data_IF_063343599906
#
_entry.id   IF_063343599906
#
_cell.length_a   1.000
_cell.length_b   1.000
_cell.length_c   1.000
_cell.angle_alpha   90.00
_cell.angle_beta   90.00
_cell.angle_gamma   90.00
#
_symmetry.space_group_name_H-M   'P 1'
#
loop_
_entity.id
_entity.type
_entity.pdbx_description
1 polymer ?
#
# COMPACT_ATOMS: atom_id res chain seq x y z
N UNK A 1 -9.79 -6.24 -27.53
CA UNK A 1 -8.35 -5.46 -27.65
C UNK A 1 -6.91 -6.16 -26.60
N UNK A 2 -5.68 -5.87 -27.49
CA UNK A 2 -4.63 -6.61 -26.34
C UNK A 2 -3.83 -5.50 -25.43
N UNK A 3 -4.12 -4.27 -25.86
CA UNK A 3 -4.20 -2.75 -25.09
C UNK A 3 -5.25 -1.93 -24.81
N UNK A 4 -5.54 -1.68 -23.84
CA UNK A 4 -6.92 -0.77 -23.25
C UNK A 4 -5.84 0.50 -22.63
N UNK A 5 -6.25 1.84 -23.07
CA UNK A 5 -6.00 3.31 -22.65
C UNK A 5 -7.04 3.64 -21.90
N UNK A 6 -6.65 4.19 -21.04
CA UNK A 6 -8.12 4.74 -20.16
C UNK A 6 -7.62 6.38 -19.69
N UNK A 7 -8.26 7.09 -19.95
CA UNK A 7 -7.99 8.46 -19.74
C UNK A 7 -8.74 9.11 -18.67
N UNK A 8 -8.71 9.06 -17.21
CA UNK A 8 -9.11 9.64 -16.30
C UNK A 8 -10.66 8.79 -16.31
N UNK A 9 -10.33 7.46 -15.87
CA UNK A 9 -11.36 6.63 -15.66
C UNK A 9 -12.83 7.13 -14.56
N UNK A 10 -12.30 7.39 -13.45
CA UNK A 10 -13.00 7.63 -12.25
C UNK A 10 -12.79 8.87 -12.00
N UNK A 11 -12.58 9.75 -12.92
CA UNK A 11 -13.26 11.50 -12.65
C UNK A 11 -15.07 11.81 -12.69
N UNK A 12 -15.35 12.07 -11.54
CA UNK A 12 -16.47 12.84 -11.92
C UNK A 12 -17.16 11.21 -11.18
N UNK A 13 -16.90 10.19 -10.72
CA UNK A 13 -17.59 8.71 -10.21
C UNK A 13 -16.85 9.18 -8.87
N UNK A 14 -18.24 9.04 -8.14
CA UNK A 14 -18.88 8.11 -6.41
C UNK A 14 -17.46 7.11 -6.08
N UNK A 15 -16.79 7.47 -4.73
CA UNK A 15 -16.17 6.15 -4.55
C UNK A 15 -16.89 4.82 -4.73
N UNK A 16 -18.04 4.35 -5.03
CA UNK A 16 -18.70 2.57 -5.53
C UNK A 16 -18.01 2.37 -6.65
N UNK A 17 -18.28 3.57 -7.64
CA UNK A 17 -18.63 3.70 -9.04
C UNK A 17 -16.88 3.46 -9.07
N UNK A 18 -16.16 4.22 -8.62
CA UNK A 18 -14.44 4.16 -8.82
C UNK A 18 -14.06 2.62 -8.14
N UNK A 19 -13.90 1.89 -6.92
CA UNK A 19 -13.92 0.96 -6.52
C UNK A 19 -14.71 -0.35 -7.43
N UNK A 20 -15.49 -0.42 -8.11
CA UNK A 20 -16.21 -0.88 -9.51
C UNK A 20 -15.22 -1.02 -11.05
N UNK A 21 -14.32 0.95 -10.86
CA UNK A 21 -13.56 0.35 -12.03
C UNK A 21 -12.23 -0.13 -11.75
N UNK A 22 -12.00 0.37 -10.74
CA UNK A 22 -10.48 -1.03 -10.14
C UNK A 22 -10.93 -2.27 -10.18
N UNK A 23 -12.23 -2.49 -9.98
CA UNK A 23 -11.91 -4.41 -10.16
C UNK A 23 -12.33 -4.43 -11.24
N UNK A 24 -12.59 -3.49 -12.25
CA UNK A 24 -12.51 -4.33 -13.66
C UNK A 24 -10.85 -4.13 -14.17
N UNK A 25 -10.54 -3.54 -14.51
CA UNK A 25 -9.12 -2.94 -14.58
C UNK A 25 -8.49 -4.25 -14.00
N UNK A 26 -8.63 -4.76 -12.59
CA UNK A 26 -7.85 -6.13 -11.96
C UNK A 26 -8.56 -7.24 -12.81
N UNK A 27 -9.85 -7.32 -13.18
CA UNK A 27 -10.01 -8.49 -14.42
C UNK A 27 -9.75 -8.01 -15.66
N UNK A 28 -9.48 -7.39 -16.25
CA UNK A 28 -9.02 -7.39 -17.70
C UNK A 28 -7.65 -7.72 -17.46
N UNK A 29 -6.80 -7.33 -16.63
CA UNK A 29 -5.43 -7.89 -16.34
C UNK A 29 -5.18 -8.81 -16.02
N UNK A 30 -5.52 -9.56 -15.36
CA UNK A 30 -6.20 -10.91 -14.95
C UNK A 30 -6.35 -11.87 -16.24
N UNK A 31 -7.20 -11.38 -17.71
CA UNK A 31 -7.17 -11.97 -18.34
C UNK A 31 -5.98 -11.66 -19.50
N UNK A 32 -4.72 -11.17 -19.11
CA UNK A 32 -3.66 -10.88 -19.90
C UNK A 32 -3.45 -9.14 -20.59
N UNK A 33 -4.75 -8.73 -20.25
CA UNK A 33 -5.01 -7.24 -21.22
C UNK A 33 -3.29 -6.38 -20.75
N UNK A 34 -2.81 -5.96 -21.19
CA UNK A 34 -2.17 -4.50 -21.10
C UNK A 34 -3.27 -3.46 -21.12
N UNK A 35 -2.74 -2.56 -20.07
CA UNK A 35 -3.64 -1.54 -19.85
C UNK A 35 -2.70 -0.32 -19.34
N UNK A 36 -2.97 0.70 -20.14
CA UNK A 36 -2.56 2.44 -19.98
C UNK A 36 -3.64 2.99 -19.01
N UNK A 37 -3.16 3.42 -17.55
CA UNK A 37 -4.07 4.48 -17.17
C UNK A 37 -3.23 5.57 -17.25
N UNK A 38 -4.20 7.12 -17.61
CA UNK A 38 -4.17 8.11 -17.33
C UNK A 38 -4.67 8.99 -15.72
N UNK A 39 -4.29 8.88 -15.12
CA UNK A 39 -5.26 9.52 -13.69
C UNK A 39 -4.26 10.39 -12.88
N UNK A 40 -5.10 11.57 -12.57
CA UNK A 40 -4.05 12.42 -11.64
C UNK A 40 -4.57 12.01 -9.78
N UNK A 41 -5.34 10.89 -9.68
CA UNK A 41 -5.58 10.22 -8.05
C UNK A 41 -4.64 9.30 -7.96
N UNK A 42 -3.78 9.82 -7.40
CA UNK A 42 -2.01 9.02 -6.98
C UNK A 42 -2.37 7.70 -6.02
N UNK A 43 -3.42 7.33 -5.47
CA UNK A 43 -3.65 6.99 -4.34
C UNK A 43 -4.42 5.67 -5.46
N UNK A 44 -5.40 5.68 -6.59
CA UNK A 44 -5.86 4.71 -7.10
C UNK A 44 -4.85 4.06 -8.45
N UNK A 45 -3.70 4.91 -8.75
CA UNK A 45 -2.99 4.38 -9.48
C UNK A 45 -1.88 3.65 -8.59
N UNK A 46 -1.49 3.93 -7.45
CA UNK A 46 -0.80 3.07 -6.53
C UNK A 46 -1.47 2.06 -6.22
N UNK A 47 -3.09 1.50 -6.20
CA UNK A 47 -3.75 0.40 -5.90
C UNK A 47 -3.49 -0.81 -7.14
N UNK A 48 -4.01 -0.45 -7.96
CA UNK A 48 -4.02 -0.64 -9.50
C UNK A 48 -2.68 -0.58 -10.48
N UNK A 49 -1.99 -0.25 -10.50
CA UNK A 49 -0.69 -0.28 -11.29
C UNK A 49 0.22 -0.82 -11.17
N UNK A 50 0.88 -1.62 -11.96
CA UNK A 50 2.64 -2.51 -11.41
C UNK A 50 3.37 -1.96 -11.82
N UNK A 51 3.26 -0.52 -12.81
CA UNK A 51 4.39 0.82 -13.23
C UNK A 51 3.50 1.61 -12.82
N UNK A 52 4.76 3.30 -12.89
CA UNK A 52 4.25 3.95 -13.21
C UNK A 52 5.17 5.32 -14.09
N UNK A 53 4.53 5.68 -14.45
CA UNK A 53 5.63 6.92 -15.19
C UNK A 53 4.87 8.31 -15.06
N UNK A 54 5.75 9.19 -14.25
CA UNK A 54 5.42 10.33 -13.91
C UNK A 54 5.91 11.62 -14.87
N UNK A 55 5.30 12.20 -15.82
CA UNK A 55 5.13 12.93 -16.52
C UNK A 55 4.86 14.60 -15.90
N UNK A 56 6.10 15.56 -15.76
CA UNK A 56 5.79 17.05 -15.90
C UNK A 56 6.26 18.01 -17.19
N UNK A 57 5.73 18.85 -17.40
CA UNK A 57 5.31 19.77 -18.14
C UNK A 57 5.93 18.81 -19.67
N UNK A 58 5.56 17.91 -19.81
CA UNK A 58 5.34 17.15 -21.06
C UNK A 58 7.36 16.15 -21.12
N UNK A 59 7.92 16.00 -19.95
CA UNK A 59 9.08 15.63 -19.73
C UNK A 59 8.73 14.24 -19.25
N UNK A 60 9.36 13.25 -19.35
CA UNK A 60 9.02 12.11 -18.15
C UNK A 60 10.17 12.57 -16.72
N UNK A 61 9.81 12.37 -15.77
CA UNK A 61 10.75 13.10 -14.57
C UNK A 61 10.39 11.26 -13.76
N UNK A 62 9.63 10.29 -13.93
CA UNK A 62 10.01 9.41 -13.34
C UNK A 62 9.40 8.36 -13.71
N UNK A 63 10.10 7.17 -13.71
CA UNK A 63 9.56 5.89 -14.04
C UNK A 63 10.16 4.99 -13.20
N UNK A 64 9.28 3.53 -13.14
CA UNK A 64 9.45 2.58 -12.68
C UNK A 64 8.23 1.78 -12.12
N UNK A 65 8.50 0.39 -11.40
CA UNK A 65 7.36 -0.39 -10.55
C UNK A 65 6.87 0.62 -9.53
N UNK A 66 5.88 0.35 -9.41
CA UNK A 66 5.24 1.04 -8.15
C UNK A 66 6.06 1.08 -6.70
N UNK A 67 5.84 -0.56 -6.48
CA UNK A 67 6.63 -0.80 -5.44
C UNK A 67 7.86 -0.24 -5.16
N UNK A 68 9.42 -0.39 -5.97
CA UNK A 68 10.11 0.35 -6.05
C UNK A 68 10.39 2.00 -5.92
N UNK A 69 9.42 2.67 -6.56
CA UNK A 69 9.47 3.74 -6.60
C UNK A 69 8.81 4.48 -5.13
N UNK A 70 8.07 3.73 -4.43
CA UNK A 70 7.12 3.92 -3.18
C UNK A 70 8.18 3.49 -2.34
N UNK A 71 9.44 2.73 -2.13
CA UNK A 71 10.06 1.65 -1.37
C UNK A 71 10.97 2.75 -0.88
N UNK A 72 11.00 3.08 0.62
CA UNK A 72 12.00 3.97 1.32
C UNK A 72 13.21 2.79 1.80
N UNK A 73 13.85 2.87 0.70
CA UNK A 73 15.03 2.13 1.20
C UNK A 73 15.97 2.23 2.50
N UNK A 74 15.95 3.69 3.00
CA UNK A 74 17.00 4.02 4.27
C UNK A 74 16.32 4.01 5.30
N UNK A 75 14.49 3.21 5.17
CA UNK A 75 14.07 2.86 6.10
C UNK A 75 13.52 1.24 6.19
N UNK A 76 12.87 0.82 7.74
CA UNK A 76 13.14 -0.38 7.83
C UNK A 76 11.72 -0.27 9.07
N UNK A 77 10.74 -1.13 9.08
CA UNK A 77 9.42 -1.35 9.56
C UNK A 77 9.81 -2.75 10.55
N UNK A 78 9.83 -3.01 11.57
CA UNK A 78 10.59 -3.92 12.52
C UNK A 78 8.73 -4.40 13.20
N UNK A 79 8.36 -5.63 13.18
CA UNK A 79 6.81 -5.82 13.85
C UNK A 79 7.66 -6.88 14.82
N UNK A 80 7.30 -6.68 15.96
CA UNK A 80 7.57 -7.51 16.96
C UNK A 80 6.26 -7.65 18.01
N UNK A 81 6.45 -8.94 18.52
CA UNK A 81 5.12 -9.44 19.26
C UNK A 81 5.49 -9.56 20.85
N UNK A 82 4.87 -9.40 21.61
CA UNK A 82 5.32 -9.65 23.13
C UNK A 82 6.83 -9.07 23.16
N UNK A 83 7.24 -7.79 23.08
CA UNK A 83 8.29 -7.36 23.80
C UNK A 83 8.02 -6.01 25.51
N UNK A 84 9.46 -6.74 26.16
CA UNK A 84 8.83 -6.21 27.45
C UNK A 84 9.61 -4.84 27.35
N UNK A 85 9.35 -3.95 28.40
CA UNK A 85 9.97 -2.98 28.19
C UNK A 85 11.43 -2.85 28.48
N UNK A 86 12.42 -4.13 28.73
CA UNK A 86 13.63 -4.02 29.04
C UNK A 86 14.16 -4.62 27.27
N UNK A 87 13.62 -5.64 26.94
CA UNK A 87 13.87 -6.46 25.27
C UNK A 87 13.83 -4.99 24.66
N UNK A 88 12.46 -3.83 24.52
CA UNK A 88 12.68 -2.84 23.67
C UNK A 88 14.38 -1.97 24.10
N UNK A 89 14.33 -1.57 25.64
CA UNK A 89 15.10 -1.06 25.52
C UNK A 89 16.81 -1.13 24.98
N UNK A 90 16.88 -2.72 25.11
CA UNK A 90 18.13 -3.63 24.53
C UNK A 90 18.64 -3.79 23.29
N UNK A 91 17.28 -3.49 22.16
CA UNK A 91 16.88 -3.16 20.92
C UNK A 91 17.24 -2.19 20.48
N UNK A 92 16.78 -0.69 20.90
CA UNK A 92 17.18 0.02 20.81
C UNK A 92 18.44 0.70 20.63
N UNK A 93 19.39 0.33 21.88
CA UNK A 93 20.83 0.02 22.23
C UNK A 93 21.27 -0.41 21.11
N UNK A 94 21.16 -1.72 21.24
CA UNK A 94 22.01 -2.17 19.88
C UNK A 94 21.69 -1.79 18.36
N UNK A 95 20.29 -1.42 18.35
CA UNK A 95 20.22 -0.54 16.63
C UNK A 95 21.53 0.71 16.61
N UNK A 96 20.98 1.22 17.54
CA UNK A 96 22.10 2.88 17.85
C UNK A 96 23.33 2.18 17.89
N UNK A 97 24.12 1.25 18.18
CA UNK A 97 25.67 0.48 18.45
C UNK A 97 25.70 0.48 16.91
N UNK A 98 24.59 -0.46 15.95
CA UNK A 98 24.95 -0.18 14.67
C UNK A 98 24.53 1.15 13.60
N UNK A 99 25.10 1.85 14.26
CA UNK A 99 24.41 3.47 13.41
C UNK A 99 22.65 3.95 12.98
N UNK A 100 21.92 3.07 13.39
CA UNK A 100 20.37 2.90 13.67
C UNK A 100 20.21 3.71 14.03
N UNK A 101 19.32 4.37 13.91
CA UNK A 101 18.34 5.50 15.03
C UNK A 101 16.46 4.82 14.75
N UNK A 102 16.13 4.79 15.78
CA UNK A 102 14.64 4.46 16.12
C UNK A 102 13.74 5.81 15.87
N UNK A 103 12.79 6.06 15.13
CA UNK A 103 12.19 7.64 14.66
C UNK A 103 10.56 6.80 15.87
N UNK A 104 10.76 5.79 15.14
CA UNK A 104 8.92 5.51 15.77
C UNK A 104 9.20 4.49 16.43
N UNK A 105 8.05 4.44 17.58
CA UNK A 105 7.34 2.87 18.17
C UNK A 105 6.11 3.07 18.28
N UNK A 106 5.40 2.38 17.75
CA UNK A 106 3.81 2.41 18.19
C UNK A 106 3.43 0.85 17.99
N UNK A 107 2.32 0.77 18.26
CA UNK A 107 1.15 -0.14 18.39
C UNK A 107 0.29 -0.32 17.11
N UNK A 108 0.48 -1.36 16.90
CA UNK A 108 -0.47 -1.61 15.68
C UNK A 108 -1.96 -1.45 15.70
N UNK A 109 -2.68 -0.55 15.38
CA UNK A 109 -4.01 -0.75 15.80
C UNK A 109 -4.78 -1.46 14.78
N UNK A 110 -5.92 -2.48 15.17
CA UNK A 110 -6.40 -3.29 14.85
C UNK A 110 -7.68 -2.46 14.35
N UNK A 111 -8.34 -3.20 13.49
CA UNK A 111 -9.44 -2.55 12.97
C UNK A 111 -10.94 -2.83 14.01
N UNK A 112 -11.97 -1.89 14.00
CA UNK A 112 -13.06 -2.49 14.73
C UNK A 112 -13.60 -3.42 14.14
N UNK A 113 -13.32 -4.14 13.08
CA UNK A 113 -14.13 -5.15 12.42
C UNK A 113 -13.31 -6.57 12.78
N UNK A 114 -11.93 -6.18 13.07
CA UNK A 114 -11.24 -7.35 13.59
C UNK A 114 -11.23 -7.56 15.16
N UNK A 115 -11.60 -6.42 15.99
CA UNK A 115 -12.02 -6.82 17.72
C UNK A 115 -13.05 -6.99 17.50
N UNK A 116 -14.19 -6.59 16.45
CA UNK A 116 -15.69 -7.48 16.51
C UNK A 116 -15.34 -9.13 16.29
N UNK A 117 -14.65 -9.73 15.03
CA UNK A 117 -14.85 -10.90 14.68
C UNK A 117 -13.92 -11.57 15.84
N UNK A 118 -13.06 -11.41 16.58
CA UNK A 118 -12.55 -11.98 17.89
C UNK A 118 -13.55 -12.02 18.75
N UNK A 119 -14.20 -11.06 19.19
CA UNK A 119 -14.97 -10.79 20.18
C UNK A 119 -16.46 -11.79 19.86
N UNK A 120 -16.53 -12.20 18.54
CA UNK A 120 -18.07 -13.03 18.48
C UNK A 120 -17.08 -14.64 18.26
N UNK A 121 -16.00 -14.75 18.03
CA UNK A 121 -15.69 -16.17 17.70
C UNK A 121 -14.92 -16.50 19.14
N UNK A 122 -14.36 -15.51 19.68
CA UNK A 122 -14.05 -16.04 20.90
C UNK A 122 -14.96 -16.51 21.97
N UNK A 123 -16.73 -16.00 21.77
CA UNK A 123 -17.50 -16.56 22.65
C UNK A 123 -18.34 -17.65 22.29
N UNK A 124 -18.06 -18.25 21.60
CA UNK A 124 -18.75 -19.50 20.95
C UNK A 124 -17.84 -20.90 21.34
N UNK A 125 -16.58 -20.53 22.00
CA UNK A 125 -15.85 -21.83 22.76
C UNK A 125 -15.84 -21.80 24.05
N UNK A 126 -16.65 -21.07 24.66
CA UNK A 126 -16.84 -21.15 26.09
C UNK A 126 -18.43 -21.54 26.48
#
# INVERSE_FOLDING_TARGET
PELVILDEPTAGVDPVGSAAIGRMIHAMRAKGKTIVLCSHLLGQVEQVCDRVAIMDRGKLVLEGRVDDVLSRRDRHVLTVESMSPAAREAAETALAAHGAVVTSVTHPRRSLEDLFRELVTGSRDA
#
